data_IF_497300954839
#
_entry.id   IF_497300954839
#
_cell.length_a   1.000
_cell.length_b   1.000
_cell.length_c   1.000
_cell.angle_alpha   90.00
_cell.angle_beta   90.00
_cell.angle_gamma   90.00
#
_symmetry.space_group_name_H-M   'P 1'
#
loop_
_entity.id
_entity.type
_entity.pdbx_description
1 polymer ?
#
# COMPACT_ATOMS: atom_id res chain seq x y z
N UNK A 1 -13.81 -4.62 -3.54
CA UNK A 1 -13.82 -3.12 -4.22
C UNK A 1 -12.39 -2.71 -4.94
N UNK A 2 -12.37 -2.20 -5.84
CA UNK A 2 -11.08 -1.89 -6.76
C UNK A 2 -10.68 -1.20 -6.09
N UNK A 3 -9.16 -0.32 -5.29
CA UNK A 3 -8.10 0.34 -4.95
C UNK A 3 -7.27 1.07 -5.31
N UNK A 4 -7.12 1.87 -5.58
CA UNK A 4 -6.27 2.97 -6.11
C UNK A 4 -4.93 2.93 -5.56
N UNK A 5 -3.52 3.16 -5.70
CA UNK A 5 -2.63 3.62 -4.55
C UNK A 5 -1.54 4.38 -5.02
N UNK A 6 -1.03 5.30 -4.83
CA UNK A 6 0.15 6.24 -5.24
C UNK A 6 1.13 5.53 -4.85
N UNK A 7 2.22 4.77 -6.44
CA UNK A 7 2.81 4.64 -5.58
C UNK A 7 4.67 5.11 -6.12
N UNK A 8 5.55 5.30 -4.85
CA UNK A 8 6.79 5.78 -4.83
C UNK A 8 7.50 4.74 -5.17
N UNK A 9 8.50 4.66 -5.84
CA UNK A 9 9.57 3.70 -6.63
C UNK A 9 10.94 4.50 -5.52
N UNK A 10 11.05 3.67 -4.24
CA UNK A 10 12.27 3.92 -3.73
C UNK A 10 13.82 3.48 -4.08
N UNK A 11 13.52 2.98 -5.05
CA UNK A 11 14.74 2.35 -6.11
C UNK A 11 15.13 1.30 -5.72
N UNK A 12 16.68 0.75 -5.75
CA UNK A 12 17.13 -0.61 -5.66
C UNK A 12 18.43 -0.16 -4.85
N UNK A 13 19.36 -1.29 -3.75
CA UNK A 13 20.29 -1.49 -3.12
C UNK A 13 20.73 -2.76 -3.06
N UNK A 14 22.00 -3.29 -2.59
CA UNK A 14 22.37 -4.31 -2.32
C UNK A 14 22.06 -4.43 -0.49
N UNK A 15 21.99 -5.46 0.13
CA UNK A 15 21.81 -5.81 1.25
C UNK A 15 22.91 -6.07 1.77
N UNK A 16 23.69 -6.30 2.77
CA UNK A 16 24.74 -6.83 3.84
C UNK A 16 24.99 -7.94 3.01
N UNK A 17 24.16 -8.97 2.44
CA UNK A 17 25.07 -10.06 1.72
C UNK A 17 24.69 -10.14 1.02
N UNK A 18 24.84 -9.01 -0.19
CA UNK A 18 25.19 -8.99 -1.86
C UNK A 18 24.04 -8.66 -2.29
N UNK A 19 22.72 -9.44 -1.80
CA UNK A 19 21.71 -9.56 -2.56
C UNK A 19 21.03 -8.00 -2.88
N UNK A 20 20.70 -7.61 -4.19
CA UNK A 20 19.85 -6.96 -4.91
C UNK A 20 17.97 -6.93 -3.79
N UNK A 21 17.93 -5.60 -3.51
CA UNK A 21 16.68 -5.18 -3.11
C UNK A 21 16.31 -4.26 -3.57
N UNK A 22 14.34 -4.14 -3.80
CA UNK A 22 14.27 -3.07 -4.34
C UNK A 22 12.89 -2.48 -3.32
N UNK A 23 12.63 -0.94 -3.42
CA UNK A 23 12.06 -0.33 -2.41
C UNK A 23 10.82 0.10 -3.14
N UNK A 24 9.58 0.05 -2.44
CA UNK A 24 8.48 1.10 -2.69
C UNK A 24 7.89 0.94 -1.45
N UNK A 25 7.03 2.56 -1.77
CA UNK A 25 5.86 2.69 -1.26
C UNK A 25 4.54 3.10 -1.15
N UNK A 26 3.41 2.48 -1.26
CA UNK A 26 2.26 2.57 -1.70
C UNK A 26 0.96 3.13 -0.62
N UNK A 27 0.69 4.26 -0.83
CA UNK A 27 -0.76 5.08 -0.40
C UNK A 27 -1.65 5.20 -0.71
N UNK A 28 -3.11 5.43 0.02
CA UNK A 28 -4.24 5.45 -0.19
C UNK A 28 -5.37 5.81 0.44
N UNK A 29 -6.73 5.69 0.26
CA UNK A 29 -7.81 6.30 1.37
C UNK A 29 -8.49 5.50 0.36
N UNK A 30 -9.15 4.71 1.72
CA UNK A 30 -10.64 4.05 0.77
C UNK A 30 -11.65 4.57 2.09
N UNK A 31 -13.02 4.54 1.66
CA UNK A 31 -14.30 4.69 2.34
C UNK A 31 -14.24 3.03 2.72
N UNK A 32 -14.64 3.53 4.37
CA UNK A 32 -14.90 1.78 5.03
C UNK A 32 -16.51 0.77 4.77
N UNK A 33 -17.16 2.02 4.32
CA UNK A 33 -18.68 1.94 3.87
C UNK A 33 -18.74 0.56 2.74
N UNK A 34 -17.80 0.94 1.54
CA UNK A 34 -16.89 0.51 0.25
C UNK A 34 -16.59 -1.14 0.64
N UNK A 35 -15.87 -1.55 1.97
CA UNK A 35 -16.35 -2.58 2.66
C UNK A 35 -17.15 -3.19 3.78
N UNK A 36 -18.36 -2.85 3.54
CA UNK A 36 -19.49 -3.06 4.20
C UNK A 36 -19.16 -3.18 6.26
N UNK A 37 -18.32 -2.42 6.84
CA UNK A 37 -17.87 -1.95 7.57
C UNK A 37 -18.93 -0.37 7.65
N UNK A 38 -20.17 -0.22 7.96
CA UNK A 38 -20.70 0.33 8.44
C UNK A 38 -21.09 1.23 9.53
N UNK A 39 -20.93 0.09 10.81
CA UNK A 39 -21.02 0.72 12.47
C UNK A 39 -20.49 1.76 12.23
N UNK A 40 -21.72 2.69 13.43
CA UNK A 40 -21.14 4.01 13.69
C UNK A 40 -22.13 4.53 14.70
N UNK A 41 -21.36 5.66 15.69
CA UNK A 41 -22.30 5.87 16.65
C UNK A 41 -22.31 7.10 16.41
N UNK A 42 -23.21 8.00 17.00
CA UNK A 42 -23.80 9.45 17.32
C UNK A 42 -22.94 10.05 18.30
N UNK A 43 -22.10 10.81 18.99
CA UNK A 43 -21.84 11.37 20.00
C UNK A 43 -22.46 12.27 20.68
N UNK A 44 -22.64 12.48 21.49
CA UNK A 44 -23.35 13.43 22.54
C UNK A 44 -22.84 15.41 22.22
N UNK A 45 -22.00 15.62 21.59
CA UNK A 45 -21.74 16.65 21.43
C UNK A 45 -22.02 16.72 20.00
N UNK A 46 -22.42 15.81 18.93
CA UNK A 46 -23.04 16.00 17.33
C UNK A 46 -21.38 15.71 16.87
N UNK A 47 -21.89 14.83 15.70
CA UNK A 47 -20.66 14.36 14.62
C UNK A 47 -21.18 12.46 15.07
N UNK A 48 -19.87 11.89 14.26
CA UNK A 48 -19.68 9.97 14.32
C UNK A 48 -18.66 10.12 15.19
N UNK A 49 -18.82 9.22 15.98
CA UNK A 49 -17.44 8.04 16.36
C UNK A 49 -16.41 7.54 15.31
N UNK A 50 -17.01 7.81 14.41
CA UNK A 50 -15.63 6.69 13.38
C UNK A 50 -16.30 7.48 12.19
N UNK A 51 -14.72 8.11 11.78
CA UNK A 51 -14.33 8.93 10.32
C UNK A 51 -14.87 7.52 9.06
N UNK A 52 -15.32 8.43 8.21
CA UNK A 52 -15.52 7.46 6.86
C UNK A 52 -13.98 7.01 6.01
N UNK A 53 -13.01 8.38 6.17
CA UNK A 53 -12.04 7.65 5.52
C UNK A 53 -10.87 6.78 6.59
N UNK A 54 -10.38 5.99 5.51
CA UNK A 54 -9.18 4.67 6.01
C UNK A 54 -8.08 4.98 4.76
N UNK A 55 -6.97 5.89 5.63
CA UNK A 55 -5.75 5.88 5.23
C UNK A 55 -5.04 4.94 5.00
N UNK A 56 -4.47 3.94 4.36
CA UNK A 56 -3.71 2.70 3.63
C UNK A 56 -1.83 2.86 3.20
N UNK A 57 -0.66 2.79 4.04
CA UNK A 57 0.01 2.96 3.75
C UNK A 57 0.76 1.72 3.78
N UNK A 58 1.22 1.53 2.61
CA UNK A 58 2.56 -0.27 2.93
C UNK A 58 3.56 0.51 2.05
N UNK A 59 4.42 0.13 3.09
CA UNK A 59 5.92 -0.02 2.68
C UNK A 59 6.31 -1.91 2.07
N UNK A 60 7.26 -1.82 1.05
CA UNK A 60 7.51 -2.72 0.42
C UNK A 60 8.82 -3.07 0.12
N UNK A 61 9.69 -3.81 0.52
CA UNK A 61 10.80 -4.33 0.15
C UNK A 61 10.74 -5.51 -0.55
N UNK A 62 11.12 -5.87 -1.33
CA UNK A 62 11.57 -7.11 -2.69
C UNK A 62 12.44 -7.48 -2.81
N UNK A 63 13.05 -8.64 -3.03
CA UNK A 63 14.33 -9.48 -3.67
C UNK A 63 13.85 -9.78 -4.99
N UNK A 64 14.47 -9.13 -5.83
CA UNK A 64 14.35 -9.41 -7.41
C UNK A 64 14.53 -11.77 -7.68
N UNK A 65 13.98 -12.57 -7.88
CA UNK A 65 13.83 -13.46 -7.80
C UNK A 65 15.05 -14.06 -9.03
N UNK A 66 16.13 -14.86 -8.76
CA UNK A 66 17.29 -15.32 -9.19
C UNK A 66 16.93 -16.53 -9.86
N UNK A 67 16.71 -16.05 -11.77
CA UNK A 67 16.35 -16.47 -12.16
C UNK A 67 15.45 -16.35 -13.32
N UNK A 68 15.14 -15.21 -13.60
CA UNK A 68 14.43 -14.89 -14.47
C UNK A 68 14.55 -13.59 -15.48
N UNK A 69 16.05 -14.27 -16.75
CA UNK A 69 16.56 -13.32 -17.25
C UNK A 69 15.17 -12.75 -18.18
N UNK A 70 14.57 -11.89 -18.15
CA UNK A 70 13.38 -11.32 -19.17
C UNK A 70 13.89 -10.75 -20.41
N UNK A 71 14.54 -11.73 -21.32
CA UNK A 71 14.40 -11.63 -22.68
C UNK A 71 13.47 -11.41 -23.14
N UNK A 72 13.04 -9.87 -23.70
CA UNK A 72 12.34 -9.09 -24.08
C UNK A 72 13.30 -7.90 -24.62
N UNK A 73 14.09 -8.06 -25.58
CA UNK A 73 14.25 -8.24 -26.83
C UNK A 73 13.42 -6.40 -27.36
N UNK A 74 14.41 -6.15 -28.05
CA UNK A 74 13.76 -5.05 -29.47
C UNK A 74 13.80 -3.79 -29.04
#
# INVERSE_FOLDING_TARGET
KPVVLDLEIGGTTKDPWGNAKAGFSAKGKIARKDFDITWNKTLDTGGFVLGEDVDVTIDIEAEPKKGEKTDKAK
#
